data_IF_109041808717
#
_entry.id   IF_109041808717
#
_cell.length_a   1.000
_cell.length_b   1.000
_cell.length_c   1.000
_cell.angle_alpha   90.00
_cell.angle_beta   90.00
_cell.angle_gamma   90.00
#
_symmetry.space_group_name_H-M   'P 1'
#
loop_
_entity.id
_entity.type
_entity.pdbx_description
1 polymer ?
#
# COMPACT_ATOMS: atom_id res chain seq x y z
N UNK A 1 -17.06 30.82 -41.96
CA UNK A 1 -17.75 29.80 -41.70
C UNK A 1 -17.19 29.37 -40.60
N UNK A 2 -17.79 28.57 -38.82
CA UNK A 2 -17.02 28.54 -37.92
C UNK A 2 -16.78 27.05 -38.38
N UNK A 3 -15.41 26.44 -37.70
CA UNK A 3 -15.44 25.10 -36.76
C UNK A 3 -14.39 25.43 -35.36
N UNK A 4 -14.69 25.33 -34.40
CA UNK A 4 -14.73 25.40 -33.38
C UNK A 4 -13.72 24.03 -32.79
N UNK A 5 -12.61 24.18 -32.53
CA UNK A 5 -12.54 23.22 -31.34
C UNK A 5 -11.76 23.92 -30.47
N UNK A 6 -12.76 23.16 -29.50
CA UNK A 6 -12.13 23.63 -27.98
C UNK A 6 -11.66 22.45 -27.07
N UNK A 7 -10.35 23.18 -27.35
CA UNK A 7 -9.56 21.95 -26.70
C UNK A 7 -9.30 22.66 -25.41
N UNK A 8 -9.97 22.05 -24.02
CA UNK A 8 -10.39 22.69 -22.56
C UNK A 8 -8.68 22.75 -22.22
N UNK A 9 -8.01 23.44 -21.95
CA UNK A 9 -7.10 23.94 -20.68
C UNK A 9 -6.30 23.18 -19.79
N UNK A 10 -5.34 22.93 -19.97
CA UNK A 10 -4.03 22.33 -19.79
C UNK A 10 -4.88 22.58 -17.97
N UNK A 11 -4.68 21.41 -17.40
CA UNK A 11 -4.59 21.18 -15.65
C UNK A 11 -2.94 21.45 -15.15
N UNK A 12 -3.13 22.58 -15.06
CA UNK A 12 -1.20 22.66 -14.09
C UNK A 12 -1.43 22.10 -13.09
N UNK A 13 -0.63 20.73 -12.85
CA UNK A 13 -0.83 20.41 -11.86
C UNK A 13 0.29 21.30 -10.87
N UNK A 14 -0.40 21.87 -9.54
CA UNK A 14 0.77 22.61 -9.11
C UNK A 14 1.18 21.84 -7.70
N UNK A 15 2.19 21.49 -8.48
CA UNK A 15 3.39 20.35 -7.19
C UNK A 15 3.48 21.67 -5.98
N UNK A 16 3.08 21.68 -4.97
CA UNK A 16 3.95 22.40 -3.35
C UNK A 16 4.60 21.40 -3.13
N UNK A 17 6.38 21.66 -3.60
CA UNK A 17 7.31 21.13 -2.80
C UNK A 17 7.70 22.12 -1.89
N UNK A 18 7.45 22.33 -0.83
CA UNK A 18 7.85 23.10 0.74
C UNK A 18 9.45 22.13 0.62
N UNK A 19 10.37 22.63 0.57
CA UNK A 19 11.52 21.92 1.13
C UNK A 19 11.56 23.19 2.41
N UNK A 20 11.81 21.83 3.55
CA UNK A 20 13.17 22.34 4.63
C UNK A 20 13.93 21.20 5.11
N UNK A 21 15.24 21.44 4.76
CA UNK A 21 16.81 21.25 5.26
C UNK A 21 16.49 21.80 6.47
N UNK A 22 16.37 21.51 7.50
CA UNK A 22 17.98 21.06 8.37
C UNK A 22 16.96 21.44 9.93
N UNK A 23 17.60 20.31 10.86
CA UNK A 23 18.00 20.26 12.15
C UNK A 23 17.21 19.81 13.16
N UNK A 24 16.88 18.97 13.34
CA UNK A 24 16.13 18.31 14.69
C UNK A 24 14.63 18.73 14.60
N UNK A 25 14.21 18.16 13.99
CA UNK A 25 12.76 17.86 13.68
C UNK A 25 11.88 16.82 14.64
N UNK A 26 11.48 17.38 15.86
CA UNK A 26 10.80 17.45 16.94
C UNK A 26 9.12 18.04 16.89
N UNK A 27 9.26 19.08 15.88
CA UNK A 27 8.19 19.68 15.77
C UNK A 27 8.55 20.43 14.81
N UNK A 28 7.84 20.04 13.39
CA UNK A 28 7.35 20.50 12.01
C UNK A 28 7.10 21.68 11.63
N UNK A 29 7.06 22.89 13.26
CA UNK A 29 6.36 24.56 12.84
C UNK A 29 4.59 23.95 13.22
N UNK A 30 4.29 22.28 13.41
CA UNK A 30 2.99 22.02 13.49
C UNK A 30 2.33 22.51 14.71
N UNK A 31 1.53 23.57 14.66
CA UNK A 31 0.75 24.22 16.20
C UNK A 31 -0.09 23.00 16.36
N UNK A 32 0.16 22.01 17.37
CA UNK A 32 -0.43 21.29 18.31
C UNK A 32 -2.00 21.30 18.84
N UNK A 33 -2.33 22.72 19.29
CA UNK A 33 -3.41 23.22 19.69
C UNK A 33 -4.54 23.39 18.70
N UNK A 34 -4.65 23.36 17.41
CA UNK A 34 -5.49 23.52 16.06
C UNK A 34 -5.75 22.15 15.80
N UNK A 35 -7.23 21.97 15.92
CA UNK A 35 -7.87 21.21 15.06
C UNK A 35 -7.74 21.07 13.97
N UNK A 36 -7.03 20.09 12.88
CA UNK A 36 -6.89 20.14 11.38
C UNK A 36 -7.81 19.15 11.24
N UNK A 37 -8.53 19.74 9.71
CA UNK A 37 -9.17 18.60 8.84
C UNK A 37 -8.38 18.16 7.31
N UNK A 38 -8.24 16.92 7.05
CA UNK A 38 -7.83 16.64 6.12
C UNK A 38 -8.99 15.41 5.27
N UNK A 39 -9.05 15.78 4.38
CA UNK A 39 -10.07 15.49 3.02
C UNK A 39 -9.27 14.66 2.13
N UNK A 40 -9.65 13.06 1.77
CA UNK A 40 -9.07 12.51 1.34
C UNK A 40 -9.97 11.51 0.52
N UNK A 41 -9.50 10.98 -0.97
CA UNK A 41 -10.12 9.53 -1.05
C UNK A 41 -9.67 8.58 -1.01
N UNK A 42 -10.11 7.97 -0.66
CA UNK A 42 -10.25 6.23 0.22
C UNK A 42 -10.80 5.52 -0.55
N UNK A 43 -9.98 4.14 -1.20
CA UNK A 43 -10.66 2.97 -2.00
C UNK A 43 -11.02 1.83 -0.56
N UNK A 44 -12.35 1.58 -0.19
CA UNK A 44 -12.98 0.81 0.54
C UNK A 44 -12.73 -0.56 -0.25
N UNK A 45 -12.10 -1.59 0.19
CA UNK A 45 -11.90 -3.17 0.17
C UNK A 45 -12.68 -3.42 0.58
N UNK A 46 -14.28 -4.24 0.18
CA UNK A 46 -14.96 -4.83 1.14
C UNK A 46 -14.98 -6.04 0.68
N UNK A 47 -14.90 -7.09 1.68
CA UNK A 47 -15.11 -8.57 1.91
C UNK A 47 -16.01 -9.14 2.55
N UNK A 48 -16.76 -9.75 2.22
CA UNK A 48 -18.43 -10.29 2.30
C UNK A 48 -17.54 -12.12 2.88
N UNK A 49 -17.89 -12.02 4.33
CA UNK A 49 -17.22 -13.08 5.40
C UNK A 49 -18.02 -13.94 5.09
N UNK A 50 -18.99 -14.00 4.61
CA UNK A 50 -19.95 -15.31 4.70
C UNK A 50 -19.30 -16.49 3.89
N UNK A 51 -18.77 -16.35 2.96
CA UNK A 51 -18.05 -17.23 2.12
C UNK A 51 -16.39 -17.31 1.72
N UNK A 52 -16.38 -17.83 3.15
CA UNK A 52 -14.57 -17.81 3.15
C UNK A 52 -14.14 -19.35 2.31
N UNK A 53 -14.46 -19.88 1.41
CA UNK A 53 -14.24 -20.57 0.52
C UNK A 53 -14.48 -19.65 -1.51
N UNK A 54 -15.35 -18.80 -1.00
CA UNK A 54 -15.92 -18.56 -2.49
C UNK A 54 -16.23 -16.75 -2.49
N UNK A 55 -15.79 -15.90 -1.21
CA UNK A 55 -15.84 -14.71 -1.17
C UNK A 55 -15.89 -14.09 -2.27
N UNK A 56 -16.72 -13.32 -3.22
CA UNK A 56 -16.63 -12.29 -4.20
C UNK A 56 -16.56 -10.95 -3.56
N UNK A 57 -15.47 -10.77 -3.54
CA UNK A 57 -15.72 -9.08 -2.82
C UNK A 57 -15.81 -8.00 -3.83
N UNK A 58 -17.15 -7.87 -2.42
CA UNK A 58 -17.81 -6.30 -3.12
C UNK A 58 -16.90 -5.30 -3.49
N UNK A 59 -17.16 -4.65 -4.77
CA UNK A 59 -16.66 -3.97 -5.53
C UNK A 59 -15.77 -2.91 -5.00
N UNK A 60 -14.67 -2.57 -4.84
CA UNK A 60 -13.83 -1.24 -4.38
C UNK A 60 -14.53 -0.58 -4.83
N UNK A 61 -14.95 0.28 -3.61
CA UNK A 61 -15.76 1.73 -3.77
C UNK A 61 -14.99 3.10 -3.13
N UNK A 62 -14.28 3.96 -4.42
CA UNK A 62 -14.35 4.96 -3.95
C UNK A 62 -15.32 6.27 -3.34
N UNK A 63 -14.93 6.31 -2.07
CA UNK A 63 -15.40 7.02 -0.98
C UNK A 63 -14.62 8.64 -0.66
N UNK A 64 -14.98 10.00 -0.43
CA UNK A 64 -14.32 10.91 -0.11
C UNK A 64 -14.41 10.94 1.59
N UNK A 65 -13.49 10.75 2.18
CA UNK A 65 -13.46 10.77 3.92
C UNK A 65 -13.09 11.88 4.24
N UNK A 66 -13.61 12.37 5.49
CA UNK A 66 -13.02 13.61 5.92
C UNK A 66 -12.18 13.17 7.52
N UNK A 67 -11.09 13.48 7.72
CA UNK A 67 -10.50 12.83 8.64
C UNK A 67 -10.07 14.11 9.70
N UNK A 68 -10.89 14.53 10.86
CA UNK A 68 -10.43 15.36 11.41
C UNK A 68 -9.71 15.47 12.88
N UNK A 69 -8.34 15.92 13.71
CA UNK A 69 -7.11 15.32 13.82
C UNK A 69 -6.57 16.34 14.69
N UNK A 70 -6.38 16.46 16.27
CA UNK A 70 -5.41 17.21 16.98
C UNK A 70 -4.01 16.48 16.96
N UNK A 71 -2.88 17.00 17.37
CA UNK A 71 -1.77 16.26 18.47
C UNK A 71 -2.14 16.63 19.61
N UNK A 72 -1.87 15.51 20.09
CA UNK A 72 -1.64 15.68 21.56
C UNK A 72 -0.74 16.53 22.17
N UNK A 73 -0.94 16.59 23.33
CA UNK A 73 0.72 17.84 23.94
C UNK A 73 1.95 16.56 24.23
N UNK A 74 1.39 14.93 24.56
CA UNK A 74 2.00 14.27 24.57
C UNK A 74 2.76 13.63 22.97
N UNK A 75 3.81 13.98 22.40
CA UNK A 75 4.28 13.80 21.31
C UNK A 75 4.27 12.74 20.70
N UNK A 76 4.12 11.70 21.45
CA UNK A 76 3.73 10.11 20.84
C UNK A 76 1.87 9.68 20.54
N UNK A 77 1.45 10.47 20.73
CA UNK A 77 0.04 10.78 20.27
C UNK A 77 -0.80 11.30 19.96
N UNK A 78 -1.45 10.95 18.85
CA UNK A 78 -2.59 11.66 17.74
C UNK A 78 -4.07 11.25 18.58
N UNK A 79 -5.35 12.40 18.14
CA UNK A 79 -6.46 12.47 18.53
C UNK A 79 -6.84 12.25 17.16
N UNK A 80 -8.19 11.85 16.85
CA UNK A 80 -8.85 12.13 15.58
C UNK A 80 -10.11 11.28 15.66
N UNK A 81 -10.91 12.20 14.72
CA UNK A 81 -12.36 11.63 14.77
C UNK A 81 -12.45 11.40 12.89
N UNK A 82 -12.26 10.03 12.45
CA UNK A 82 -12.73 9.88 11.01
C UNK A 82 -14.16 9.57 10.60
N UNK A 83 -14.47 10.09 9.55
CA UNK A 83 -16.37 10.00 9.26
C UNK A 83 -15.83 9.12 7.28
N UNK A 84 -16.29 8.03 7.58
CA UNK A 84 -16.38 6.58 7.15
C UNK A 84 -17.72 6.74 6.21
N UNK A 85 -17.44 7.04 5.26
CA UNK A 85 -18.21 6.44 3.38
C UNK A 85 -18.29 5.49 3.30
N UNK A 86 -18.94 3.99 2.87
CA UNK A 86 -18.41 3.20 2.24
C UNK A 86 -19.85 2.31 1.75
N UNK A 87 -19.70 1.62 0.67
CA UNK A 87 -21.25 0.72 0.68
C UNK A 87 -20.95 -0.63 0.58
N UNK A 88 -22.28 -1.52 1.87
CA UNK A 88 -22.06 -2.99 1.89
C UNK A 88 -23.33 -3.47 1.13
N UNK A 89 -23.38 -4.37 0.67
CA UNK A 89 -24.14 -5.54 -0.25
C UNK A 89 -24.70 -4.85 -1.09
N UNK A 90 -24.56 -3.42 -1.63
CA UNK A 90 -24.95 -2.07 -2.50
C UNK A 90 -25.74 -1.50 -1.50
N UNK A 91 -25.29 -1.15 -0.35
CA UNK A 91 -26.06 0.19 0.50
C UNK A 91 -25.27 0.75 0.92
N UNK A 92 -25.40 2.46 0.55
CA UNK A 92 -24.60 3.13 1.31
C UNK A 92 -24.70 3.29 2.95
N UNK A 93 -23.42 3.24 3.54
CA UNK A 93 -23.12 2.90 5.02
C UNK A 93 -22.43 4.36 5.11
N UNK A 94 -22.61 4.93 6.27
CA UNK A 94 -22.04 6.58 7.14
C UNK A 94 -21.47 5.60 8.17
N UNK A 95 -20.34 5.78 8.46
CA UNK A 95 -19.77 5.33 10.16
C UNK A 95 -18.58 6.75 10.45
N UNK A 96 -19.08 6.86 12.00
CA UNK A 96 -18.31 8.19 12.42
C UNK A 96 -18.12 8.13 13.66
N UNK A 97 -16.38 8.29 14.25
CA UNK A 97 -16.19 7.59 15.11
C UNK A 97 -15.36 9.14 16.05
N UNK A 98 -15.72 8.99 17.30
CA UNK A 98 -15.32 10.04 18.11
C UNK A 98 -13.97 9.73 18.95
N UNK A 99 -12.78 10.48 19.04
CA UNK A 99 -11.55 10.34 20.08
C UNK A 99 -11.08 9.11 19.89
N UNK A 100 -10.43 9.06 18.87
CA UNK A 100 -9.61 7.61 18.39
C UNK A 100 -8.27 7.96 18.49
N UNK A 101 -7.83 7.57 19.68
CA UNK A 101 -6.00 7.48 19.85
C UNK A 101 -5.23 6.47 19.45
N UNK A 102 -4.09 7.58 18.56
CA UNK A 102 -3.24 6.63 17.78
C UNK A 102 -2.34 7.02 18.23
N UNK A 103 -1.00 5.67 18.31
CA UNK A 103 0.30 6.05 18.98
C UNK A 103 1.31 6.25 18.30
N UNK A 104 2.72 6.84 18.00
CA UNK A 104 3.61 6.66 17.60
C UNK A 104 4.95 5.33 18.01
N UNK A 105 5.93 5.27 17.41
CA UNK A 105 7.49 4.63 18.35
C UNK A 105 8.31 5.60 18.10
N UNK A 106 9.39 5.16 18.70
CA UNK A 106 10.81 6.21 18.33
C UNK A 106 11.26 6.16 17.36
N UNK A 107 11.21 4.66 16.67
CA UNK A 107 11.99 4.15 15.51
C UNK A 107 11.03 5.36 14.60
N UNK A 108 9.52 5.54 14.33
CA UNK A 108 8.65 6.07 13.00
C UNK A 108 8.21 7.12 13.89
N UNK A 109 8.80 8.04 14.05
CA UNK A 109 8.14 9.40 14.81
C UNK A 109 6.98 10.03 14.09
N UNK A 110 6.55 9.85 13.02
CA UNK A 110 5.61 10.70 12.03
C UNK A 110 4.94 9.51 12.00
N UNK A 111 4.55 8.33 11.93
CA UNK A 111 3.46 7.07 11.86
C UNK A 111 2.80 6.86 13.05
N UNK A 112 1.75 7.31 13.09
CA UNK A 112 0.55 6.65 14.28
C UNK A 112 -0.31 5.49 13.97
N UNK A 113 -0.40 4.69 14.65
CA UNK A 113 -0.76 3.52 14.76
C UNK A 113 -1.85 3.36 15.44
N UNK A 114 -3.09 2.91 15.39
CA UNK A 114 -4.44 2.71 16.51
C UNK A 114 -4.61 1.29 16.14
N UNK A 115 -5.32 0.87 17.32
CA UNK A 115 -6.21 -0.27 17.40
C UNK A 115 -7.47 -0.16 18.66
N UNK A 116 -8.86 0.23 18.42
CA UNK A 116 -9.70 0.70 19.23
C UNK A 116 -11.16 0.20 18.62
N UNK A 117 -11.63 -0.65 20.58
CA UNK A 117 -13.10 -1.25 19.83
C UNK A 117 -14.34 0.23 20.38
N UNK A 118 -13.96 1.34 19.88
CA UNK A 118 -14.87 2.62 20.19
C UNK A 118 -16.06 2.46 19.34
N UNK A 119 -17.20 2.47 20.06
CA UNK A 119 -18.59 1.86 20.04
C UNK A 119 -19.12 2.62 18.63
N UNK A 120 -18.98 2.41 17.93
CA UNK A 120 -19.91 2.72 16.53
C UNK A 120 -20.64 1.53 16.38
N UNK A 121 -22.18 1.66 16.76
CA UNK A 121 -22.85 0.24 16.26
C UNK A 121 -22.88 -0.30 15.16
N UNK A 122 -22.76 -1.47 14.89
CA UNK A 122 -22.82 -2.48 13.77
C UNK A 122 -21.06 -2.62 13.44
N UNK A 123 -19.90 -2.08 14.10
CA UNK A 123 -18.91 -1.97 13.99
C UNK A 123 -17.75 -3.20 15.26
N UNK A 124 -16.81 -3.26 14.78
CA UNK A 124 -15.50 -3.97 15.37
C UNK A 124 -14.15 -3.83 14.69
N UNK A 125 -13.14 -4.20 15.48
CA UNK A 125 -11.64 -4.09 15.25
C UNK A 125 -11.20 -3.08 14.49
N UNK A 126 -11.55 -1.94 14.71
CA UNK A 126 -10.95 -0.67 14.10
C UNK A 126 -9.94 -0.89 14.06
N UNK A 127 -8.63 -0.82 13.24
CA UNK A 127 -7.08 -0.46 13.25
C UNK A 127 -6.94 -0.19 12.04
N UNK A 128 -5.56 0.67 12.21
CA UNK A 128 -4.97 1.07 11.23
C UNK A 128 -3.44 2.32 11.63
N UNK A 129 -2.71 2.90 10.49
CA UNK A 129 -1.75 3.72 10.50
C UNK A 129 -2.35 4.95 9.79
N UNK A 130 -1.34 5.82 10.30
CA UNK A 130 -1.70 7.14 9.42
C UNK A 130 -0.34 7.95 9.73
N UNK A 131 0.29 8.04 8.12
CA UNK A 131 1.57 8.68 8.25
C UNK A 131 1.35 10.00 7.78
N UNK A 132 1.55 11.09 8.60
CA UNK A 132 1.34 12.69 8.33
C UNK A 132 2.30 13.09 7.68
N UNK A 133 3.64 12.40 7.01
CA UNK A 133 4.22 13.57 6.52
C UNK A 133 3.85 12.62 4.65
N UNK A 134 4.17 11.65 4.47
CA UNK A 134 4.14 11.20 3.55
C UNK A 134 2.48 11.14 3.04
N UNK A 135 1.40 11.67 3.75
CA UNK A 135 0.31 11.73 3.81
C UNK A 135 -0.29 10.26 3.46
N UNK A 136 0.04 9.17 3.76
CA UNK A 136 -0.61 7.82 3.63
C UNK A 136 -1.36 7.41 4.63
N UNK A 137 -2.57 6.97 4.62
CA UNK A 137 -3.59 6.31 5.14
C UNK A 137 -3.99 4.92 4.77
N UNK A 138 -4.29 4.25 6.25
CA UNK A 138 -4.61 2.98 5.80
C UNK A 138 -5.38 2.54 7.36
N UNK A 139 -6.45 2.01 7.25
CA UNK A 139 -7.41 1.25 8.36
C UNK A 139 -8.02 0.25 7.66
N UNK A 140 -8.62 -1.25 8.73
CA UNK A 140 -9.34 -2.11 8.47
C UNK A 140 -10.36 -1.69 9.66
N UNK A 141 -11.91 -2.35 9.50
CA UNK A 141 -12.69 -2.64 10.07
C UNK A 141 -13.10 -3.84 9.89
N UNK A 142 -14.19 -4.53 10.75
CA UNK A 142 -15.37 -5.30 10.39
C UNK A 142 -16.60 -4.56 10.97
N UNK A 143 -17.94 -4.16 9.36
CA UNK A 143 -19.03 -3.52 9.57
C UNK A 143 -20.35 -4.92 9.76
N UNK A 144 -21.13 -4.73 10.25
CA UNK A 144 -22.35 -5.44 10.08
C UNK A 144 -23.15 -4.41 8.94
N UNK A 145 -23.85 -5.17 7.62
CA UNK A 145 -24.64 -4.86 7.08
C UNK A 145 -26.27 -4.77 7.78
N UNK A 146 -27.03 -3.64 7.44
CA UNK A 146 -28.62 -3.79 7.41
C UNK A 146 -29.61 -4.85 7.70
N UNK A 147 -28.52 -6.23 6.32
CA UNK A 147 -29.08 -7.29 6.01
C UNK A 147 -28.21 -8.40 7.02
N UNK A 148 -27.73 -8.11 7.97
CA UNK A 148 -26.86 -9.06 9.10
C UNK A 148 -26.08 -9.12 8.67
N UNK A 149 -24.98 -8.93 7.24
CA UNK A 149 -23.99 -9.54 6.45
C UNK A 149 -22.89 -9.23 7.38
N UNK A 150 -21.98 -9.99 7.65
CA UNK A 150 -20.76 -8.80 8.20
C UNK A 150 -19.22 -9.05 6.98
N UNK A 151 -19.02 -7.73 7.08
CA UNK A 151 -17.66 -7.30 6.11
C UNK A 151 -16.73 -7.10 6.61
N UNK A 152 -15.65 -7.56 6.26
CA UNK A 152 -14.25 -6.96 6.49
C UNK A 152 -14.30 -5.87 5.41
N UNK A 153 -14.03 -4.42 5.85
CA UNK A 153 -13.55 -3.42 5.01
C UNK A 153 -11.88 -3.04 5.66
N UNK A 154 -11.23 -2.33 4.65
CA UNK A 154 -9.84 -2.16 4.23
C UNK A 154 -9.99 -0.99 3.37
N UNK A 155 -9.90 -0.18 3.88
CA UNK A 155 -9.73 1.43 2.93
C UNK A 155 -8.12 1.96 3.20
N UNK A 156 -8.02 2.10 2.13
CA UNK A 156 -6.86 2.74 1.81
C UNK A 156 -6.81 3.90 0.80
N UNK A 157 -5.47 4.78 0.17
CA UNK A 157 -5.16 5.46 -0.74
C UNK A 157 -5.22 4.71 -2.27
N UNK A 158 -5.51 4.79 -2.99
CA UNK A 158 -5.47 4.14 -4.90
C UNK A 158 -4.33 4.03 -4.95
N UNK A 159 -3.34 4.45 -4.34
CA UNK A 159 -2.17 3.66 -4.56
C UNK A 159 -1.36 3.25 -2.93
N UNK A 160 -1.44 2.03 -2.83
CA UNK A 160 -0.27 1.67 -1.17
C UNK A 160 1.02 0.81 -2.29
N UNK A 161 2.43 1.50 -2.07
CA UNK A 161 3.72 1.51 -1.72
C UNK A 161 4.00 0.58 -0.55
N UNK A 162 4.47 -0.44 -0.78
CA UNK A 162 5.22 -1.21 0.42
C UNK A 162 6.78 -1.11 -0.12
N UNK A 163 7.57 -0.58 1.36
CA UNK A 163 8.77 -0.89 1.07
C UNK A 163 9.08 -1.60 2.28
N UNK A 164 9.82 -2.60 1.99
CA UNK A 164 10.39 -3.50 3.01
C UNK A 164 11.91 -3.70 3.30
N UNK A 165 12.37 -4.51 4.23
CA UNK A 165 13.33 -5.12 5.01
C UNK A 165 13.10 -6.48 4.76
N UNK A 166 12.94 -6.86 3.12
CA UNK A 166 13.43 -8.31 2.47
C UNK A 166 14.18 -9.20 2.93
N UNK A 167 14.37 -10.32 3.28
CA UNK A 167 14.92 -11.04 3.18
C UNK A 167 14.40 -11.61 2.04
N UNK A 168 14.80 -11.49 1.29
CA UNK A 168 14.77 -12.48 -0.23
C UNK A 168 15.77 -13.68 -0.28
N UNK A 169 15.50 -14.72 -0.79
CA UNK A 169 15.85 -15.62 -1.30
C UNK A 169 15.88 -16.72 -3.28
N UNK A 170 16.70 -16.51 -3.51
CA UNK A 170 17.09 -16.81 -4.65
C UNK A 170 17.60 -18.27 -4.81
N UNK A 171 17.11 -19.14 -5.23
CA UNK A 171 17.53 -21.07 -5.86
C UNK A 171 17.40 -21.16 -7.54
N UNK A 172 18.72 -21.38 -7.77
CA UNK A 172 18.62 -21.97 -9.31
C UNK A 172 18.34 -23.35 -9.01
N UNK A 173 17.58 -23.44 -10.55
CA UNK A 173 17.93 -25.00 -11.07
C UNK A 173 19.23 -25.79 -10.66
N UNK A 174 20.25 -25.02 -11.11
CA UNK A 174 21.62 -25.64 -11.17
C UNK A 174 22.40 -25.31 -10.02
N UNK A 175 21.95 -24.68 -9.68
CA UNK A 175 23.10 -24.20 -7.93
C UNK A 175 22.20 -23.57 -6.75
N UNK A 176 22.85 -24.30 -5.81
CA UNK A 176 22.51 -24.18 -4.37
C UNK A 176 22.46 -22.46 -3.59
N UNK A 177 23.22 -21.79 -4.31
CA UNK A 177 23.27 -20.25 -3.53
C UNK A 177 22.46 -19.63 -3.44
N UNK A 178 22.53 -19.17 -2.04
CA UNK A 178 21.49 -18.30 -1.80
C UNK A 178 22.10 -17.00 -1.61
N UNK A 179 21.55 -16.05 -2.30
CA UNK A 179 21.71 -14.65 -2.07
C UNK A 179 20.67 -14.11 -1.73
N UNK A 180 21.29 -13.10 -0.61
CA UNK A 180 20.27 -12.25 0.04
C UNK A 180 20.54 -11.11 -0.40
N UNK A 181 19.54 -9.89 -0.25
CA UNK A 181 19.38 -8.58 -0.58
C UNK A 181 18.49 -8.07 -1.61
N UNK A 182 17.97 -8.48 -2.61
CA UNK A 182 16.68 -7.55 -3.63
C UNK A 182 16.19 -7.61 -2.16
N UNK A 183 15.79 -5.87 -2.01
CA UNK A 183 14.94 -4.83 -1.47
C UNK A 183 13.74 -5.19 -2.67
N UNK A 184 12.07 -5.89 -2.24
CA UNK A 184 11.25 -5.82 -2.82
C UNK A 184 10.23 -5.09 -2.18
N UNK A 185 9.57 -4.13 -3.50
CA UNK A 185 8.54 -3.02 -3.03
C UNK A 185 7.14 -4.09 -4.11
N UNK A 186 6.02 -3.91 -3.32
CA UNK A 186 4.31 -4.08 -4.01
C UNK A 186 3.74 -2.62 -3.96
N UNK A 187 3.69 -1.88 -5.43
CA UNK A 187 2.69 -0.60 -5.55
C UNK A 187 1.32 -1.01 -6.08
N UNK A 188 0.28 -1.55 -5.39
CA UNK A 188 -1.16 -1.98 -5.52
C UNK A 188 -1.36 -0.68 -5.72
N UNK A 189 -2.49 -1.00 -6.89
CA UNK A 189 -3.51 0.02 -7.60
C UNK A 189 -4.55 -1.02 -7.49
N UNK A 190 -5.29 -0.75 -6.31
CA UNK A 190 -6.73 -1.45 -6.06
C UNK A 190 -7.95 -1.29 -6.90
N UNK A 191 -7.72 0.26 -7.23
CA UNK A 191 -8.99 0.89 -8.43
C UNK A 191 -8.86 0.25 -9.59
N UNK A 192 -7.55 -0.73 -10.16
CA UNK A 192 -7.77 -1.03 -11.20
C UNK A 192 -7.62 -2.79 -11.03
N UNK A 193 -7.58 -2.77 -9.78
CA UNK A 193 -7.29 -4.61 -9.11
C UNK A 193 -6.02 -4.96 -10.03
N UNK A 194 -4.69 -4.05 -9.58
CA UNK A 194 -3.67 -4.41 -9.94
C UNK A 194 -2.63 -4.10 -9.25
N UNK A 195 -1.49 -5.16 -9.72
CA UNK A 195 0.27 -4.56 -8.93
C UNK A 195 0.52 -4.24 -9.72
N UNK A 196 2.00 -3.38 -9.19
CA UNK A 196 3.72 -3.18 -10.06
C UNK A 196 3.88 -3.87 -8.85
N UNK A 197 5.28 -4.56 -9.60
CA UNK A 197 6.34 -5.06 -8.21
C UNK A 197 7.93 -4.82 -8.72
N UNK A 198 8.54 -4.27 -8.08
CA UNK A 198 9.86 -3.61 -8.17
C UNK A 198 11.03 -5.03 -7.58
N UNK A 199 11.78 -5.18 -7.90
CA UNK A 199 13.07 -5.69 -7.22
C UNK A 199 14.26 -4.92 -7.24
N UNK A 200 14.96 -4.40 -6.61
CA UNK A 200 15.91 -3.45 -6.28
C UNK A 200 17.54 -4.82 -6.72
N UNK A 201 18.57 -4.11 -6.90
CA UNK A 201 20.18 -4.90 -6.67
C UNK A 201 20.05 -6.43 -6.77
N UNK A 202 19.51 -6.89 -7.62
CA UNK A 202 19.43 -8.57 -8.27
C UNK A 202 20.68 -9.06 -9.35
N UNK A 203 21.34 -10.01 -8.38
CA UNK A 203 22.44 -10.30 -9.63
C UNK A 203 22.00 -11.47 -9.96
N UNK A 204 21.96 -11.79 -11.26
CA UNK A 204 22.01 -12.89 -12.08
C UNK A 204 23.46 -13.62 -11.92
N UNK A 205 23.43 -14.83 -11.64
CA UNK A 205 24.53 -15.57 -11.52
C UNK A 205 25.04 -15.94 -12.56
N UNK A 206 24.02 -16.18 -13.94
CA UNK A 206 24.23 -17.09 -14.84
C UNK A 206 25.03 -16.30 -15.98
N UNK A 207 24.30 -15.27 -15.98
CA UNK A 207 25.13 -13.90 -16.69
C UNK A 207 25.36 -13.03 -15.40
N UNK A 208 26.71 -12.98 -15.40
CA UNK A 208 27.01 -11.95 -14.17
C UNK A 208 27.10 -10.28 -14.50
N UNK A 209 25.49 -10.15 -14.16
CA UNK A 209 25.07 -8.96 -13.82
C UNK A 209 23.76 -8.61 -13.04
N UNK A 210 24.23 -7.37 -12.31
CA UNK A 210 23.52 -6.67 -10.91
C UNK A 210 23.04 -6.24 -11.69
N UNK A 211 21.32 -6.05 -11.81
CA UNK A 211 19.67 -5.35 -12.13
C UNK A 211 19.81 -4.30 -11.18
N UNK A 212 19.88 -2.92 -10.93
CA UNK A 212 19.44 -2.06 -10.44
C UNK A 212 18.45 -1.91 -9.84
N UNK A 213 17.47 -2.19 -11.31
CA UNK A 213 15.97 -2.62 -10.58
C UNK A 213 14.96 -3.37 -11.67
N UNK A 214 14.44 -3.88 -10.93
CA UNK A 214 13.59 -4.98 -12.48
C UNK A 214 12.07 -4.61 -12.08
N UNK A 215 11.21 -4.24 -13.09
CA UNK A 215 9.83 -3.49 -12.70
C UNK A 215 8.66 -4.41 -13.51
N UNK A 216 8.26 -5.00 -12.53
CA UNK A 216 7.15 -5.81 -13.78
C UNK A 216 5.45 -4.98 -12.74
N UNK A 217 4.79 -4.61 -14.39
CA UNK A 217 2.99 -4.07 -13.73
C UNK A 217 2.33 -4.92 -14.50
N UNK A 218 0.83 -4.94 -13.98
CA UNK A 218 -0.22 -5.47 -14.17
C UNK A 218 -0.32 -6.68 -13.93
N UNK A 219 0.44 -6.82 -12.30
CA UNK A 219 -0.13 -8.36 -11.91
C UNK A 219 -1.52 -8.24 -11.43
N UNK A 220 -2.39 -9.04 -11.31
CA UNK A 220 -3.83 -9.57 -10.90
C UNK A 220 -3.33 -9.23 -9.23
N UNK A 221 -4.49 -8.45 -9.00
CA UNK A 221 -4.89 -7.90 -7.40
C UNK A 221 -6.05 -8.73 -7.11
N UNK A 222 -6.16 -9.15 -5.59
CA UNK A 222 -7.36 -9.91 -5.65
C UNK A 222 -7.62 -9.26 -3.78
N UNK A 223 -8.65 -9.54 -3.46
CA UNK A 223 -8.66 -8.65 -1.79
C UNK A 223 -9.09 -10.54 -1.00
N UNK A 224 -8.01 -10.29 0.43
CA UNK A 224 -7.94 -11.36 1.12
C UNK A 224 -8.50 -11.07 2.17
N UNK A 225 -8.90 -11.80 3.02
CA UNK A 225 -9.91 -11.54 4.52
C UNK A 225 -8.34 -10.80 5.55
N UNK A 226 -7.69 -11.16 5.13
CA UNK A 226 -6.27 -10.18 5.85
C UNK A 226 -5.81 -9.37 4.88
N UNK A 227 -5.87 -8.99 4.06
CA UNK A 227 -5.10 -7.86 2.96
C UNK A 227 -5.52 -7.87 1.48
N UNK A 228 -4.48 -8.26 0.90
CA UNK A 228 -4.29 -8.81 -0.23
C UNK A 228 -3.42 -9.83 -1.19
N UNK A 229 -4.25 -10.57 -2.24
CA UNK A 229 -3.04 -11.23 -2.59
C UNK A 229 -2.90 -10.74 -4.66
N UNK A 230 -1.57 -10.67 -4.19
CA UNK A 230 -1.17 -10.09 -5.78
C UNK A 230 -0.66 -11.81 -6.56
N UNK A 231 -1.11 -11.80 -7.62
CA UNK A 231 -1.01 -13.41 -8.83
C UNK A 231 -0.32 -12.91 -10.33
N UNK A 232 0.30 -13.50 -10.93
CA UNK A 232 0.45 -13.78 -12.13
C UNK A 232 1.75 -14.56 -13.09
N UNK A 233 1.46 -14.75 -14.55
CA UNK A 233 2.32 -15.39 -14.98
C UNK A 233 2.71 -14.87 -16.22
N UNK A 234 3.78 -14.72 -16.79
CA UNK A 234 3.75 -14.10 -18.39
C UNK A 234 4.04 -12.89 -17.99
N UNK A 235 4.12 -12.37 -16.76
CA UNK A 235 4.15 -10.62 -16.38
C UNK A 235 6.01 -10.10 -17.56
N UNK A 236 5.34 -9.28 -18.16
CA UNK A 236 6.17 -8.56 -18.95
C UNK A 236 7.28 -7.30 -17.69
N UNK A 237 8.35 -7.91 -17.32
CA UNK A 237 9.43 -6.66 -16.97
C UNK A 237 10.72 -6.48 -17.55
N UNK A 238 10.94 -4.94 -16.80
CA UNK A 238 12.20 -4.17 -17.44
C UNK A 238 12.90 -4.40 -16.51
N UNK A 239 14.52 -5.10 -16.62
CA UNK A 239 15.27 -4.84 -16.14
C UNK A 239 16.53 -4.01 -15.92
N UNK A 240 16.97 -2.58 -15.37
CA UNK A 240 17.84 -1.32 -15.37
C UNK A 240 18.68 -2.11 -15.19
N UNK A 241 20.31 -2.51 -15.65
CA UNK A 241 21.66 -2.63 -15.03
C UNK A 241 22.97 -1.73 -15.61
N UNK A 242 23.72 -1.73 -14.71
CA UNK A 242 25.62 -1.08 -15.79
C UNK A 242 26.24 -1.63 -15.57
N UNK A 243 26.69 -2.01 -17.04
CA UNK A 243 28.31 -3.04 -16.95
C UNK A 243 29.24 -2.56 -16.53
N UNK A 244 30.51 -2.93 -16.09
CA UNK A 244 31.32 -2.69 -15.78
C UNK A 244 32.10 -2.06 -16.66
N UNK A 245 32.20 -1.99 -18.12
CA UNK A 245 32.72 -1.30 -19.29
C UNK A 245 31.78 -0.01 -19.44
N UNK A 246 31.01 0.48 -19.11
CA UNK A 246 30.26 1.52 -19.36
C UNK A 246 29.38 1.98 -18.07
N UNK A 247 29.50 3.50 -17.95
CA UNK A 247 28.72 4.20 -16.96
C UNK A 247 27.48 4.52 -17.19
N UNK A 248 26.86 4.11 -18.58
CA UNK A 248 25.86 4.37 -19.28
C UNK A 248 24.80 3.34 -18.59
N UNK A 249 23.51 3.35 -18.54
CA UNK A 249 22.53 2.59 -18.24
C UNK A 249 22.06 1.77 -18.84
N UNK A 250 21.84 0.24 -19.04
CA UNK A 250 20.98 -0.52 -20.11
C UNK A 250 20.06 -1.28 -19.83
N UNK A 251 19.33 -1.60 -20.29
CA UNK A 251 17.73 -1.96 -20.53
C UNK A 251 17.75 -3.71 -20.80
N UNK A 252 16.94 -4.89 -20.10
CA UNK A 252 17.01 -5.64 -20.30
C UNK A 252 15.03 -6.48 -20.30
N UNK A 253 14.62 -7.08 -21.31
CA UNK A 253 13.44 -7.61 -20.70
C UNK A 253 13.39 -8.70 -20.32
N UNK A 254 12.66 -9.13 -18.91
CA UNK A 254 12.74 -10.31 -18.17
C UNK A 254 11.15 -10.45 -18.36
N UNK A 255 11.23 -11.72 -18.13
CA UNK A 255 9.40 -12.60 -17.79
C UNK A 255 9.73 -12.77 -16.13
N UNK A 256 8.77 -12.30 -15.60
CA UNK A 256 8.06 -12.66 -14.14
C UNK A 256 7.17 -14.08 -14.44
N UNK A 257 7.43 -14.92 -13.48
CA UNK A 257 6.24 -16.39 -14.32
C UNK A 257 6.13 -16.64 -12.57
N UNK A 258 4.52 -17.13 -12.61
CA UNK A 258 3.98 -18.06 -11.13
C UNK A 258 4.21 -16.78 -10.20
N UNK A 259 4.24 -15.76 -10.37
CA UNK A 259 4.08 -14.73 -9.03
C UNK A 259 2.87 -15.51 -8.57
N UNK A 260 2.89 -15.51 -6.87
CA UNK A 260 2.04 -15.59 -5.87
C UNK A 260 2.69 -14.61 -4.66
N UNK A 261 2.16 -13.97 -4.42
CA UNK A 261 2.21 -13.13 -3.24
C UNK A 261 1.24 -12.63 -2.03
N UNK A 262 1.40 -12.68 -1.01
CA UNK A 262 0.30 -12.05 0.14
C UNK A 262 0.86 -11.27 1.12
N UNK A 263 -0.01 -10.13 1.03
CA UNK A 263 -0.13 -8.83 1.69
C UNK A 263 -1.28 -9.00 2.61
N UNK A 264 -0.19 -9.08 4.00
CA UNK A 264 -0.92 -9.71 5.63
C UNK A 264 -0.92 -8.17 5.68
N UNK A 265 -1.85 -7.37 6.06
CA UNK A 265 -1.79 -6.15 6.95
C UNK A 265 -2.34 -6.26 8.45
N UNK A 266 -2.78 -7.46 8.99
CA UNK A 266 -3.09 -7.50 10.38
C UNK A 266 -1.67 -8.12 10.59
N UNK A 267 -0.47 -8.74 10.22
CA UNK A 267 0.33 -9.36 10.79
C UNK A 267 1.36 -8.27 10.11
N UNK A 268 1.47 -7.18 9.82
CA UNK A 268 2.24 -6.16 8.64
C UNK A 268 3.30 -7.22 8.06
N UNK A 269 2.81 -8.29 7.59
CA UNK A 269 4.09 -9.07 6.79
C UNK A 269 3.61 -9.77 4.89
N UNK A 270 4.84 -9.71 4.30
CA UNK A 270 4.33 -10.26 3.03
C UNK A 270 5.50 -11.27 3.16
N UNK A 271 4.56 -11.83 2.27
CA UNK A 271 5.41 -13.49 1.57
C UNK A 271 5.05 -13.08 0.07
N UNK A 272 6.13 -13.52 -0.89
CA UNK A 272 6.32 -13.39 -2.10
C UNK A 272 7.08 -14.70 -2.84
N UNK A 273 6.13 -15.58 -3.58
CA UNK A 273 7.43 -16.12 -4.55
C UNK A 273 7.00 -16.22 -5.77
N UNK A 274 7.97 -15.75 -6.81
CA UNK A 274 8.16 -16.02 -8.31
C UNK A 274 9.15 -16.92 -8.91
N UNK A 275 9.00 -17.34 -10.42
CA UNK A 275 9.91 -17.48 -11.15
C UNK A 275 10.89 -16.06 -11.93
N UNK A 276 12.07 -15.86 -11.92
CA UNK A 276 12.89 -14.78 -12.80
C UNK A 276 14.10 -15.32 -13.25
N UNK A 277 14.62 -15.35 -14.51
CA UNK A 277 16.17 -15.42 -15.05
C UNK A 277 16.64 -16.56 -14.35
N UNK A 278 16.17 -18.10 -14.79
CA UNK A 278 16.17 -19.62 -14.36
C UNK A 278 16.34 -19.52 -12.72
N UNK A 279 15.60 -18.60 -11.71
CA UNK A 279 15.52 -18.54 -10.50
C UNK A 279 14.15 -19.20 -9.86
N UNK A 280 13.96 -19.16 -8.43
CA UNK A 280 12.49 -19.26 -7.91
C UNK A 280 13.29 -18.38 -6.54
N UNK A 281 12.38 -17.67 -6.83
CA UNK A 281 12.73 -16.14 -5.98
C UNK A 281 11.54 -16.00 -4.61
N UNK A 282 11.81 -16.80 -3.23
CA UNK A 282 11.14 -16.15 -2.32
C UNK A 282 11.26 -14.99 -1.45
N UNK A 283 10.67 -14.07 -1.45
CA UNK A 283 10.19 -12.53 -0.77
C UNK A 283 9.69 -12.99 0.60
N UNK A 284 10.01 -12.82 1.99
CA UNK A 284 9.61 -12.55 3.16
C UNK A 284 9.81 -11.41 3.55
N UNK A 285 8.93 -10.36 4.76
CA UNK A 285 9.21 -9.31 5.02
C UNK A 285 8.40 -8.58 5.93
N UNK A 286 8.61 -7.57 6.45
CA UNK A 286 7.34 -6.69 7.14
C UNK A 286 7.18 -5.55 6.42
N UNK A 287 5.68 -5.65 6.46
CA UNK A 287 5.17 -4.06 5.45
C UNK A 287 5.44 -2.78 6.35
N UNK A 288 5.90 -2.12 5.73
CA UNK A 288 5.65 -0.52 5.88
C UNK A 288 4.63 -0.05 5.27
N UNK A 289 3.48 0.60 5.78
CA UNK A 289 2.88 1.16 5.34
C UNK A 289 3.19 2.59 5.18
#
# INVERSE_FOLDING_TARGET
MMRKIISAVALTALVFSTVSCSDNDNDNGLDRTKERTWNVQLLNHVYDTRNDDSATAASASINDQKIVYRFSTDMLKLSFNPTIETTLGGIPQQFSWTGVNASNSEEKANIYSFATDAPVSGLSNFTGQIDLIDQNIYWSYTATSPQKIVYRVISTLPTISTSTSTVTTSVWSDTTATHQLPMSSFAINPSKMTATFTISQYTDVKIPRTYMSIVAGNATLAITPKGYRITGTGLAAVGTYVTSASTKYQTAKITIDNLDATIDLENNSIHATFNMLGAKVTVSGTISI
#
